data_IF_329690183079
#
_entry.id   IF_329690183079
#
_cell.length_a   1.000
_cell.length_b   1.000
_cell.length_c   1.000
_cell.angle_alpha   90.00
_cell.angle_beta   90.00
_cell.angle_gamma   90.00
#
_symmetry.space_group_name_H-M   'P 1'
#
loop_
_entity.id
_entity.type
_entity.pdbx_description
1 polymer ?
#
# COMPACT_ATOMS: atom_id res chain seq x y z
N UNK A 1 -26.58 18.89 11.06
CA UNK A 1 -26.40 17.60 10.66
C UNK A 1 -24.99 18.22 10.28
N UNK A 2 -23.90 17.36 11.50
CA UNK A 2 -22.84 17.68 10.93
C UNK A 2 -22.48 17.32 9.40
N UNK A 3 -21.61 18.05 8.56
CA UNK A 3 -21.09 17.59 7.22
C UNK A 3 -20.03 17.11 7.03
N UNK A 4 -20.14 15.56 6.37
CA UNK A 4 -19.22 14.60 6.32
C UNK A 4 -18.63 14.96 4.81
N UNK A 5 -17.22 14.80 4.57
CA UNK A 5 -16.46 14.82 3.33
C UNK A 5 -15.75 13.87 3.17
N UNK A 6 -15.66 13.11 2.19
CA UNK A 6 -15.18 11.59 1.78
C UNK A 6 -14.00 12.07 0.88
N UNK A 7 -12.60 11.88 1.44
CA UNK A 7 -11.47 11.65 0.60
C UNK A 7 -10.55 10.79 0.29
N UNK A 8 -10.42 10.43 -1.00
CA UNK A 8 -10.11 9.55 -1.39
C UNK A 8 -8.28 9.99 -1.70
N UNK A 9 -7.64 8.78 -1.74
CA UNK A 9 -6.18 9.21 -1.54
C UNK A 9 -5.36 7.83 -2.76
N UNK A 10 -5.50 7.65 -4.22
CA UNK A 10 -4.13 7.37 -4.63
C UNK A 10 -2.53 7.33 -4.68
N UNK A 11 -2.29 6.39 -3.96
CA UNK A 11 -1.14 6.76 -3.02
C UNK A 11 -0.15 5.85 -3.97
N UNK A 12 0.79 6.70 -5.09
CA UNK A 12 2.19 6.16 -5.44
C UNK A 12 3.47 6.82 -4.10
N UNK A 13 4.38 5.89 -5.23
CA UNK A 13 6.00 6.31 -4.06
C UNK A 13 6.49 7.57 -4.01
N UNK A 14 5.90 8.32 -5.12
CA UNK A 14 6.42 10.25 -5.01
C UNK A 14 5.47 11.19 -4.80
N UNK A 15 3.96 10.58 -5.23
CA UNK A 15 3.01 11.67 -5.66
C UNK A 15 1.80 11.12 -5.06
N UNK A 16 1.03 11.77 -4.56
CA UNK A 16 -0.25 11.70 -4.22
C UNK A 16 -1.21 12.29 -4.71
N UNK A 17 -2.59 11.29 -5.19
CA UNK A 17 -3.44 12.22 -5.71
C UNK A 17 -4.86 12.15 -4.79
N UNK A 18 -5.59 13.02 -5.11
CA UNK A 18 -6.49 13.13 -3.74
C UNK A 18 -7.77 14.08 -4.42
N UNK A 19 -9.17 13.59 -4.19
CA UNK A 19 -10.34 13.76 -4.55
C UNK A 19 -11.29 13.80 -3.00
N UNK A 20 -11.78 15.35 -3.04
CA UNK A 20 -12.94 15.14 -1.94
C UNK A 20 -14.29 15.17 -3.12
N UNK A 21 -14.94 13.97 -1.77
CA UNK A 21 -16.26 14.14 -2.59
C UNK A 21 -17.75 14.30 -0.95
N UNK A 22 -17.99 15.18 -1.69
CA UNK A 22 -19.68 15.58 -0.89
C UNK A 22 -20.64 14.37 -1.04
N UNK A 23 -21.23 13.33 -0.86
CA UNK A 23 -21.98 12.05 -0.56
C UNK A 23 -23.56 12.99 -0.83
N UNK A 24 -23.80 13.96 0.22
CA UNK A 24 -25.31 14.61 -0.01
C UNK A 24 -25.44 15.28 -0.98
N UNK A 25 -24.25 16.52 -2.29
CA UNK A 25 -24.66 16.62 -2.90
C UNK A 25 -24.22 15.90 -3.96
N UNK A 26 -23.87 14.49 -4.22
CA UNK A 26 -23.09 13.98 -5.23
C UNK A 26 -22.22 14.54 -6.10
N UNK A 27 -21.15 14.91 -5.02
CA UNK A 27 -20.01 16.72 -6.35
C UNK A 27 -18.73 15.68 -5.80
N UNK A 28 -18.31 15.44 -6.43
CA UNK A 28 -16.44 15.65 -6.42
C UNK A 28 -16.23 17.34 -6.60
N UNK A 29 -15.08 17.52 -5.74
CA UNK A 29 -14.58 18.79 -5.93
C UNK A 29 -12.94 18.29 -5.38
N UNK A 30 -12.10 19.61 -5.10
CA UNK A 30 -10.82 19.73 -5.07
C UNK A 30 -9.93 18.73 -5.27
N UNK A 31 -9.92 18.17 -6.39
CA UNK A 31 -9.33 17.71 -7.04
C UNK A 31 -7.82 17.97 -7.08
N UNK A 32 -6.38 17.08 -6.52
CA UNK A 32 -5.06 17.88 -6.35
C UNK A 32 -4.14 16.63 -6.44
N UNK A 33 -3.33 16.70 -7.09
CA UNK A 33 -1.81 16.19 -7.26
C UNK A 33 -0.86 16.66 -6.53
N UNK A 34 -0.07 15.89 -5.73
CA UNK A 34 1.22 16.40 -4.74
C UNK A 34 1.59 15.39 -4.27
N UNK A 35 3.28 16.21 -4.15
CA UNK A 35 4.19 15.30 -3.70
C UNK A 35 3.90 14.27 -2.43
N UNK A 36 4.28 13.31 -2.65
CA UNK A 36 4.06 12.22 -1.27
C UNK A 36 4.69 12.60 0.19
N UNK A 37 3.90 13.37 0.83
CA UNK A 37 4.23 13.60 2.52
C UNK A 37 3.01 13.65 3.12
N UNK A 38 2.95 12.90 4.46
CA UNK A 38 1.75 13.22 5.60
C UNK A 38 1.52 14.34 5.51
N UNK A 39 2.46 15.44 6.13
CA UNK A 39 2.22 16.95 5.74
C UNK A 39 1.17 17.78 4.69
N UNK A 40 1.50 17.45 3.52
CA UNK A 40 1.14 17.75 2.69
C UNK A 40 -0.80 17.42 2.45
N UNK A 41 -0.89 16.24 2.86
CA UNK A 41 -2.41 15.40 3.30
C UNK A 41 -2.83 16.37 4.31
N UNK A 42 -2.46 16.32 5.28
CA UNK A 42 -3.26 16.69 6.44
C UNK A 42 -3.10 18.76 6.41
N UNK A 43 -2.55 19.03 5.84
CA UNK A 43 -2.73 20.40 5.05
C UNK A 43 -3.84 20.19 4.18
N UNK A 44 -4.56 19.26 3.62
CA UNK A 44 -5.24 19.25 2.56
C UNK A 44 -6.54 19.05 3.41
N UNK A 45 -6.22 18.62 3.95
CA UNK A 45 -7.56 17.70 5.06
C UNK A 45 -8.49 18.79 6.05
N UNK A 46 -7.32 19.35 6.21
CA UNK A 46 -7.44 20.61 7.12
C UNK A 46 -8.56 21.96 6.28
N UNK A 47 -7.62 22.44 4.98
CA UNK A 47 -8.30 23.55 3.85
C UNK A 47 -9.67 22.86 3.79
N UNK A 48 -9.67 21.45 3.41
CA UNK A 48 -10.87 21.01 3.29
C UNK A 48 -12.58 20.91 4.34
N UNK A 49 -11.72 20.99 5.66
CA UNK A 49 -12.71 20.73 6.58
C UNK A 49 -12.79 21.85 6.79
N UNK A 50 -12.04 23.47 6.93
CA UNK A 50 -12.39 24.62 7.12
C UNK A 50 -13.40 25.33 5.86
N UNK A 51 -13.09 24.66 4.99
CA UNK A 51 -13.85 25.74 3.36
C UNK A 51 -14.78 25.10 3.28
N UNK A 52 -15.44 24.12 4.47
CA UNK A 52 -16.92 23.29 4.14
C UNK A 52 -17.20 23.30 5.58
N UNK A 53 -17.15 24.90 6.07
CA UNK A 53 -17.89 24.87 7.82
C UNK A 53 -16.86 23.84 8.39
N UNK A 54 -16.36 23.50 8.62
CA UNK A 54 -15.50 22.73 9.68
C UNK A 54 -16.29 21.30 9.80
N UNK A 55 -16.43 20.61 8.27
CA UNK A 55 -17.12 19.71 8.16
C UNK A 55 -16.00 18.20 8.29
N UNK A 56 -16.26 16.70 9.19
CA UNK A 56 -15.68 16.02 9.48
C UNK A 56 -15.14 15.69 8.13
N UNK A 57 -14.21 15.70 7.95
CA UNK A 57 -12.70 14.98 7.10
C UNK A 57 -12.79 12.84 6.78
N UNK A 58 -13.00 12.32 5.99
CA UNK A 58 -12.79 11.03 6.41
C UNK A 58 -11.72 10.51 5.02
N UNK A 59 -10.81 10.52 5.22
CA UNK A 59 -10.29 9.72 4.09
C UNK A 59 -9.46 8.57 4.10
N UNK A 60 -9.09 8.11 3.09
CA UNK A 60 -8.56 6.45 2.91
C UNK A 60 -7.98 6.44 1.77
N UNK A 61 -7.13 5.48 1.63
CA UNK A 61 -6.51 4.71 0.38
C UNK A 61 -6.66 3.44 0.18
N UNK A 62 -5.79 2.54 -1.08
CA UNK A 62 -6.12 1.10 -1.24
C UNK A 62 -4.73 0.52 -0.27
N UNK A 63 -4.84 -0.46 0.09
CA UNK A 63 -3.70 -1.30 0.70
C UNK A 63 -2.54 -1.37 -0.74
N UNK A 64 -1.14 -1.05 -0.52
CA UNK A 64 -0.69 -1.09 -1.62
C UNK A 64 1.18 -1.14 -0.88
N UNK A 65 1.99 -1.20 -1.79
CA UNK A 65 3.26 -1.60 -1.63
C UNK A 65 3.94 -0.03 -0.26
N UNK A 66 2.87 0.96 -0.55
CA UNK A 66 3.81 2.30 0.37
C UNK A 66 3.41 2.14 1.98
N UNK A 67 2.48 0.75 1.84
CA UNK A 67 2.40 0.27 3.30
C UNK A 67 1.39 0.86 4.03
N UNK A 68 1.46 1.17 5.63
CA UNK A 68 0.29 1.90 6.55
C UNK A 68 0.33 2.54 7.26
N UNK A 69 2.03 3.27 6.88
CA UNK A 69 2.48 4.63 7.48
C UNK A 69 1.72 5.87 7.29
N UNK A 70 0.96 6.39 6.43
CA UNK A 70 0.20 7.37 5.72
C UNK A 70 -0.81 7.59 6.83
N UNK A 71 -1.20 6.57 6.92
CA UNK A 71 -2.86 6.13 7.71
C UNK A 71 -2.10 6.38 9.41
N UNK A 72 -1.27 5.85 9.62
CA UNK A 72 -0.92 5.92 11.50
C UNK A 72 -0.37 7.07 11.19
N UNK A 73 0.20 8.11 10.46
CA UNK A 73 0.39 9.32 10.84
C UNK A 73 -0.66 10.50 11.14
N UNK A 74 -1.32 10.28 10.00
CA UNK A 74 -2.31 10.94 10.26
C UNK A 74 -3.66 10.52 11.18
N UNK A 75 -3.66 9.39 11.96
CA UNK A 75 -4.63 8.83 12.48
C UNK A 75 -3.66 9.50 14.35
N UNK A 76 -2.28 9.37 14.21
CA UNK A 76 -1.53 10.62 15.30
C UNK A 76 -2.00 11.83 15.48
N UNK A 77 -2.55 12.54 14.19
CA UNK A 77 -2.45 13.68 14.25
C UNK A 77 -4.40 14.11 13.95
N UNK A 78 -5.00 13.19 14.98
CA UNK A 78 -6.33 13.39 14.80
C UNK A 78 -7.13 12.89 13.42
N UNK A 79 -6.90 12.96 12.43
CA UNK A 79 -7.39 12.63 10.99
C UNK A 79 -8.29 11.26 10.88
N UNK A 80 -9.62 11.11 10.75
CA UNK A 80 -10.04 9.85 10.32
C UNK A 80 -9.73 9.20 8.97
N UNK A 81 -8.60 8.35 9.44
CA UNK A 81 -7.88 7.93 8.01
C UNK A 81 -7.98 5.88 7.71
N UNK A 82 -8.65 6.13 7.20
CA UNK A 82 -9.14 4.18 6.97
C UNK A 82 -8.28 3.56 5.85
N UNK A 83 -7.49 2.27 5.35
CA UNK A 83 -7.01 1.61 4.67
C UNK A 83 -8.00 0.78 3.68
N UNK A 84 -8.63 0.16 2.63
CA UNK A 84 -9.18 -0.38 1.93
C UNK A 84 -8.41 -1.88 1.34
N UNK A 85 -8.92 -2.60 1.50
CA UNK A 85 -8.55 -3.74 1.32
C UNK A 85 -8.91 -4.06 -0.16
N UNK A 86 -7.40 -3.91 -1.69
CA UNK A 86 -7.88 -4.19 -2.83
C UNK A 86 -9.05 -4.88 -3.41
N UNK A 87 -8.71 -5.68 -2.87
CA UNK A 87 -9.97 -7.06 -3.41
C UNK A 87 -11.42 -6.72 -3.15
N UNK A 88 -11.19 -5.89 -1.95
CA UNK A 88 -12.80 -5.23 -1.56
C UNK A 88 -13.58 -4.45 -2.62
N UNK A 89 -12.74 -3.64 -3.26
CA UNK A 89 -13.14 -2.32 -4.58
C UNK A 89 -13.84 -2.95 -5.72
N UNK A 90 -14.54 -2.70 -5.85
CA UNK A 90 -15.43 -3.23 -6.97
C UNK A 90 -14.21 -1.76 -8.34
N UNK A 91 -13.94 -2.88 -9.06
CA UNK A 91 -13.54 -2.35 -10.41
C UNK A 91 -14.38 -1.96 -11.76
N UNK A 92 -14.90 -1.21 -12.08
CA UNK A 92 -15.94 -1.31 -13.59
C UNK A 92 -15.00 -1.51 -14.74
N UNK A 93 -15.32 -2.38 -15.66
CA UNK A 93 -14.74 -2.41 -17.17
C UNK A 93 -13.67 -0.91 -17.98
N UNK A 94 -14.52 -0.15 -17.19
CA UNK A 94 -14.51 1.34 -18.09
C UNK A 94 -12.89 1.66 -16.83
N UNK A 95 -13.19 1.56 -15.49
CA UNK A 95 -12.23 2.10 -14.51
C UNK A 95 -10.70 1.48 -15.58
N UNK A 96 -10.91 -0.04 -15.69
CA UNK A 96 -9.58 -0.32 -16.18
C UNK A 96 -9.21 0.05 -17.55
N UNK A 97 -10.18 0.87 -18.08
CA UNK A 97 -9.84 1.27 -19.72
C UNK A 97 -9.08 2.78 -19.66
N UNK A 98 -9.58 3.84 -18.32
CA UNK A 98 -9.44 5.46 -18.41
C UNK A 98 -8.27 5.42 -17.01
N UNK A 99 -7.81 4.51 -16.77
CA UNK A 99 -6.74 4.46 -15.37
C UNK A 99 -5.63 5.54 -15.80
N UNK A 100 -6.46 6.86 -14.73
CA UNK A 100 -5.65 7.81 -14.59
C UNK A 100 -5.83 7.93 -13.05
N UNK A 101 -4.48 8.33 -12.12
CA UNK A 101 -4.94 8.99 -10.91
C UNK A 101 -5.74 9.48 -10.19
N UNK A 102 -6.06 10.77 -11.56
CA UNK A 102 -7.72 11.00 -11.10
C UNK A 102 -8.70 10.10 -10.81
N UNK A 103 -8.99 9.42 -11.56
CA UNK A 103 -10.14 8.51 -11.61
C UNK A 103 -9.88 7.53 -10.61
N UNK A 104 -8.73 7.48 -10.30
CA UNK A 104 -8.51 6.21 -9.03
C UNK A 104 -9.27 7.14 -7.67
N UNK A 105 -8.48 8.13 -7.66
CA UNK A 105 -9.01 9.10 -6.82
C UNK A 105 -10.08 9.44 -6.20
N UNK A 106 -10.96 9.53 -7.49
CA UNK A 106 -12.52 9.56 -7.09
C UNK A 106 -12.77 8.00 -6.47
N UNK A 107 -12.67 7.56 -7.36
CA UNK A 107 -13.26 6.03 -7.47
C UNK A 107 -13.12 5.49 -5.27
N UNK A 108 -12.12 5.94 -5.29
CA UNK A 108 -11.89 5.56 -3.75
C UNK A 108 -12.74 6.80 -2.48
N UNK A 109 -13.15 7.74 -2.93
CA UNK A 109 -13.85 8.95 -2.43
C UNK A 109 -14.89 8.09 -2.36
N UNK A 110 -15.92 7.58 -3.26
CA UNK A 110 -17.04 7.09 -3.45
C UNK A 110 -16.89 5.84 -2.77
N UNK A 111 -15.79 4.83 -2.89
CA UNK A 111 -15.91 3.98 -2.20
C UNK A 111 -15.95 3.71 -0.70
N UNK A 112 -15.26 4.67 -0.21
CA UNK A 112 -15.40 5.60 1.47
C UNK A 112 -16.65 6.08 1.62
N UNK A 113 -17.15 6.67 1.03
CA UNK A 113 -18.46 7.30 1.31
C UNK A 113 -19.66 5.91 0.59
N UNK A 114 -19.56 5.28 0.20
CA UNK A 114 -20.75 4.60 0.08
C UNK A 114 -20.36 2.67 1.02
N UNK A 115 -19.26 3.27 1.62
CA UNK A 115 -18.86 1.96 2.45
C UNK A 115 -18.70 0.66 2.00
N UNK A 116 -18.59 0.81 0.68
CA UNK A 116 -18.85 -0.38 -0.68
C UNK A 116 -17.01 -0.93 -0.20
N UNK A 117 -16.24 -1.10 1.01
CA UNK A 117 -14.96 -1.66 1.13
C UNK A 117 -15.17 -2.73 2.13
N UNK A 118 -14.10 -3.79 2.27
CA UNK A 118 -13.30 -4.24 3.53
C UNK A 118 -12.11 -3.31 3.94
N UNK A 119 -12.39 -2.65 4.95
CA UNK A 119 -11.54 -2.13 6.29
C UNK A 119 -10.27 -3.10 6.54
N UNK A 120 -8.90 -2.74 6.03
CA UNK A 120 -7.56 -3.34 6.48
C UNK A 120 -7.72 -3.02 8.06
N UNK A 121 -7.82 -3.91 9.32
CA UNK A 121 -7.00 -4.16 10.03
C UNK A 121 -5.91 -3.72 10.85
N UNK A 122 -5.21 -2.14 11.32
CA UNK A 122 -4.00 -1.92 11.40
C UNK A 122 -3.88 -2.86 12.30
N UNK A 123 -2.10 -3.67 11.75
CA UNK A 123 -1.92 -4.10 13.55
C UNK A 123 -1.30 -3.05 14.09
N UNK A 124 -0.77 -3.43 15.18
CA UNK A 124 -0.11 -2.33 16.50
C UNK A 124 1.62 -2.49 15.97
N UNK A 125 2.08 -1.17 16.14
CA UNK A 125 3.41 -0.90 16.01
C UNK A 125 4.43 -2.32 15.76
N UNK A 126 4.33 -2.81 16.90
CA UNK A 126 5.52 -3.90 17.52
C UNK A 126 4.82 -5.15 16.40
N UNK A 127 3.29 -5.56 15.89
CA UNK A 127 3.38 -6.18 15.24
C UNK A 127 3.44 -5.92 13.85
N UNK A 128 3.94 -5.02 13.60
CA UNK A 128 4.26 -4.68 12.30
C UNK A 128 5.86 -4.59 12.04
N UNK A 129 6.05 -4.41 12.99
CA UNK A 129 8.03 -4.42 13.40
C UNK A 129 8.26 -6.00 12.96
N UNK A 130 7.93 -6.79 13.78
CA UNK A 130 8.22 -8.62 13.24
C UNK A 130 7.09 -8.38 12.07
N UNK A 131 6.33 -8.29 11.76
CA UNK A 131 6.08 -8.95 10.45
C UNK A 131 6.90 -8.50 9.31
N UNK A 132 7.05 -7.36 9.46
CA UNK A 132 8.43 -6.94 8.00
C UNK A 132 9.54 -7.71 8.32
N UNK A 133 10.49 -8.10 9.76
CA UNK A 133 11.34 -8.80 9.91
C UNK A 133 11.52 -10.20 9.41
N UNK A 134 10.18 -10.37 9.66
CA UNK A 134 9.97 -12.24 8.91
C UNK A 134 9.61 -12.19 7.95
N UNK A 135 8.89 -11.23 7.63
CA UNK A 135 8.87 -11.05 5.42
C UNK A 135 10.30 -11.17 5.29
N UNK A 136 11.32 -10.25 5.93
CA UNK A 136 12.49 -9.98 4.93
C UNK A 136 13.21 -11.12 5.23
N UNK A 137 13.12 -11.81 6.18
CA UNK A 137 14.03 -13.13 6.59
C UNK A 137 13.48 -14.11 5.67
N UNK A 138 12.01 -14.58 4.96
CA UNK A 138 11.86 -15.65 4.36
C UNK A 138 12.16 -14.97 2.94
N UNK A 139 12.14 -13.44 2.25
CA UNK A 139 12.44 -13.17 1.44
C UNK A 139 14.05 -13.37 1.05
N UNK A 140 14.93 -13.22 2.13
CA UNK A 140 16.38 -13.59 2.11
C UNK A 140 16.96 -14.60 1.91
N UNK A 141 16.07 -15.64 2.41
CA UNK A 141 16.17 -17.14 2.63
C UNK A 141 15.63 -17.76 1.28
N UNK A 142 14.48 -17.34 0.70
CA UNK A 142 14.05 -17.35 -0.81
C UNK A 142 15.39 -17.38 -1.86
N UNK A 143 15.73 -16.01 -1.48
CA UNK A 143 16.81 -15.78 -2.66
C UNK A 143 17.86 -16.67 -2.42
N UNK A 144 18.42 -16.79 -1.44
CA UNK A 144 19.57 -17.65 -1.14
C UNK A 144 19.32 -19.49 -1.43
N UNK A 145 18.59 -19.66 -1.33
CA UNK A 145 17.80 -20.55 -1.98
C UNK A 145 17.80 -20.92 -3.53
N UNK A 146 17.65 -19.73 -4.07
CA UNK A 146 17.59 -19.50 -5.62
C UNK A 146 18.28 -19.43 -6.17
N UNK A 147 19.84 -18.68 -5.27
CA UNK A 147 21.14 -18.79 -5.88
C UNK A 147 21.81 -20.07 -5.38
N UNK A 148 21.95 -20.89 -4.48
CA UNK A 148 22.39 -22.24 -4.37
C UNK A 148 21.71 -23.39 -5.15
N UNK A 149 20.04 -23.10 -5.69
CA UNK A 149 20.31 -23.86 -6.93
C UNK A 149 20.54 -23.41 -8.21
N UNK A 150 20.91 -22.06 -8.35
CA UNK A 150 21.46 -21.82 -9.73
C UNK A 150 22.92 -22.29 -9.90
N UNK A 151 23.46 -22.20 -8.74
CA UNK A 151 24.94 -22.69 -8.85
C UNK A 151 24.84 -24.16 -9.17
N UNK A 152 24.14 -25.32 -8.68
CA UNK A 152 23.88 -26.37 -8.81
C UNK A 152 23.65 -26.82 -10.02
N UNK A 153 22.73 -25.74 -11.18
CA UNK A 153 22.41 -26.31 -12.10
C UNK A 153 23.53 -26.12 -13.23
N UNK A 154 24.52 -24.91 -12.72
CA UNK A 154 25.46 -24.32 -13.54
C UNK A 154 26.74 -25.35 -13.28
N UNK A 155 27.07 -25.81 -12.67
CA UNK A 155 27.86 -26.87 -12.39
C UNK A 155 27.52 -28.00 -13.52
N UNK A 156 26.07 -28.42 -12.93
CA UNK A 156 25.65 -29.74 -13.78
C UNK A 156 25.40 -29.33 -15.26
N UNK A 157 25.07 -27.87 -15.69
CA UNK A 157 25.37 -27.93 -17.26
C UNK A 157 26.76 -28.31 -17.98
N UNK A 158 27.54 -27.41 -17.31
CA UNK A 158 29.12 -27.42 -17.16
C UNK A 158 30.09 -29.28 -16.90
N UNK A 159 29.46 -30.18 -16.66
CA UNK A 159 29.80 -31.58 -16.40
C UNK A 159 30.34 -31.37 -15.26
N UNK A 160 30.50 -30.59 -14.35
CA UNK A 160 31.14 -30.63 -13.08
C UNK A 160 30.79 -31.42 -12.25
N UNK A 161 31.72 -32.14 -11.54
CA UNK A 161 30.81 -33.06 -10.69
C UNK A 161 31.39 -32.40 -9.12
N UNK A 162 30.02 -32.53 -8.27
CA UNK A 162 30.78 -31.86 -6.97
C UNK A 162 31.37 -33.07 -6.21
N UNK A 163 32.42 -32.42 -5.44
CA UNK A 163 33.07 -33.52 -4.72
C UNK A 163 32.47 -33.96 -3.26
N UNK A 164 31.53 -35.13 -3.31
CA UNK A 164 31.06 -34.81 -2.09
C UNK A 164 29.39 -35.82 -1.85
N UNK A 165 29.64 -36.18 -2.93
CA UNK A 165 28.12 -37.48 -2.32
C UNK A 165 26.92 -37.47 -1.85
N UNK A 166 26.59 -36.59 -1.56
CA UNK A 166 25.33 -36.40 -0.82
C UNK A 166 24.68 -35.25 -0.33
N UNK A 167 23.17 -35.39 -0.52
CA UNK A 167 22.64 -33.84 -0.16
C UNK A 167 23.41 -32.92 1.05
N UNK A 168 23.82 -34.04 1.99
CA UNK A 168 24.38 -33.38 3.17
C UNK A 168 25.44 -32.58 3.14
N UNK A 169 25.79 -32.79 2.33
CA UNK A 169 27.76 -32.49 2.25
C UNK A 169 27.68 -30.53 1.72
N UNK A 170 26.01 -29.97 0.57
CA UNK A 170 26.38 -29.08 0.10
C UNK A 170 25.90 -27.99 1.05
N UNK A 171 26.55 -26.72 0.72
CA UNK A 171 26.99 -25.72 1.17
C UNK A 171 27.78 -25.65 2.77
N UNK A 172 28.66 -26.59 2.86
CA UNK A 172 30.32 -27.02 3.77
C UNK A 172 30.61 -25.92 3.65
N UNK A 173 31.83 -25.97 4.28
CA UNK A 173 33.35 -25.51 4.17
C UNK A 173 33.80 -25.96 3.23
N UNK A 174 33.76 -27.34 2.98
CA UNK A 174 34.38 -28.47 1.98
C UNK A 174 33.91 -28.23 0.63
N UNK A 175 32.64 -27.44 0.35
CA UNK A 175 31.96 -27.58 -0.93
C UNK A 175 32.60 -26.13 -1.74
N UNK A 176 33.29 -25.13 -0.92
CA UNK A 176 33.53 -24.60 -1.36
C UNK A 176 35.55 -24.28 -1.24
N UNK A 177 36.28 -25.52 -0.91
CA UNK A 177 37.57 -25.32 -0.79
C UNK A 177 37.59 -26.27 -2.10
#
# INVERSE_FOLDING_TARGET
>A
MESIIYVGIDVHKDTYSLCSFDMQKNLFFSQHTMKASTANVASYLKKISESNGNAITICGYEAGPTGFRLCLDLQRQGFNCVIMAPTSIAKTAKDKMLKTDRADAQMLARTLAYHSYKQVMLPTENILAIKEVVRLRASVLKSCKKAKQNLLSFLLYHGISYPGGGRESYWTVKFFT
#
